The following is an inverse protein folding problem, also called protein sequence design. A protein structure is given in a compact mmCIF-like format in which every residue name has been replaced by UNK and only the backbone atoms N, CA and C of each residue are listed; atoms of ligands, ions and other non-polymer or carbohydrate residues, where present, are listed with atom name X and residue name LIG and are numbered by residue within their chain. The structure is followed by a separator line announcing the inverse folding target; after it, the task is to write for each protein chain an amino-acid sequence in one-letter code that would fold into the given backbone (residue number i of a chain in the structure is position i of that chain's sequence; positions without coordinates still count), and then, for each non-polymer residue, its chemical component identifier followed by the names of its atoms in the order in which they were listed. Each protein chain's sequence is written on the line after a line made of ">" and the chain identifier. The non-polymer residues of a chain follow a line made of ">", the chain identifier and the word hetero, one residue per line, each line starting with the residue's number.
data_IF_886015119887
#
_entry.id   IF_886015119887
#
_cell.length_a   1.000
_cell.length_b   1.000
_cell.length_c   1.000
_cell.angle_alpha   90.00
_cell.angle_beta   90.00
_cell.angle_gamma   90.00
#
_symmetry.space_group_name_H-M   'P 1'
#
loop_
_entity.id
_entity.type
_entity.pdbx_description
1 polymer ?
#
# COMPACT_ATOMS: atom_id res chain seq x y z
N UNK A 1 -4.55 25.00 -8.37
CA UNK A 1 -5.78 23.91 -8.79
C UNK A 1 -6.73 24.93 -8.14
N UNK A 2 -6.89 25.18 -7.12
CA UNK A 2 -8.34 26.00 -6.82
C UNK A 2 -8.68 27.27 -8.11
N UNK A 3 -7.48 27.94 -7.73
CA UNK A 3 -7.81 29.34 -8.89
C UNK A 3 -8.07 29.03 -10.14
N UNK A 4 -7.71 27.81 -10.65
CA UNK A 4 -7.73 27.05 -12.49
C UNK A 4 -8.92 26.45 -12.02
N UNK A 5 -9.39 26.19 -11.19
CA UNK A 5 -10.99 25.02 -10.94
C UNK A 5 -10.50 23.80 -11.70
N UNK A 6 -9.32 23.01 -11.53
CA UNK A 6 -9.14 22.01 -12.57
C UNK A 6 -7.64 21.44 -11.82
N UNK A 7 -8.00 20.27 -11.31
CA UNK A 7 -6.61 19.44 -11.24
C UNK A 7 -6.54 18.18 -10.76
N UNK A 8 -5.72 17.50 -10.85
CA UNK A 8 -5.50 15.78 -10.24
C UNK A 8 -4.45 15.64 -9.33
N UNK A 9 -5.12 15.37 -8.04
CA UNK A 9 -4.13 14.98 -6.84
C UNK A 9 -4.11 13.00 -6.81
N UNK A 10 -3.08 12.62 -7.33
CA UNK A 10 -2.32 11.17 -7.25
C UNK A 10 -2.09 10.75 -6.12
N UNK A 11 -2.36 10.30 -4.53
CA UNK A 11 -1.66 10.13 -3.63
C UNK A 11 -0.86 8.56 -3.44
N UNK A 12 0.05 8.36 -3.27
CA UNK A 12 0.81 7.37 -3.61
C UNK A 12 1.03 6.46 -2.31
N UNK A 13 0.21 5.51 -1.91
CA UNK A 13 -0.17 5.16 -0.66
C UNK A 13 0.82 3.53 -1.03
N UNK A 14 -0.43 2.62 -0.34
CA UNK A 14 0.49 1.14 -0.29
C UNK A 14 -0.87 -0.17 -0.39
N UNK A 15 -0.42 -1.16 -0.44
CA UNK A 15 -1.64 -2.23 -0.38
C UNK A 15 -1.84 -2.13 1.16
N UNK A 16 -0.56 -2.16 1.50
CA UNK A 16 -0.07 -2.09 3.45
C UNK A 16 -1.12 -1.23 4.33
N UNK A 17 -1.42 -0.62 3.47
CA UNK A 17 -2.56 0.52 3.99
C UNK A 17 -3.55 0.02 4.14
N UNK A 18 -4.64 -1.13 3.11
CA UNK A 18 -6.03 -2.34 3.36
C UNK A 18 -5.31 -2.76 4.88
N UNK A 19 -4.44 -3.30 5.36
CA UNK A 19 -4.27 -4.41 6.20
C UNK A 19 -3.24 -3.94 7.48
N UNK A 20 -2.84 -4.48 8.43
CA UNK A 20 -1.82 -4.18 9.26
C UNK A 20 -1.09 -5.73 8.82
N UNK A 21 0.36 -4.85 8.61
CA UNK A 21 1.28 -6.56 8.45
C UNK A 21 1.86 -6.02 9.65
N UNK A 22 2.87 -7.62 9.95
CA UNK A 22 3.56 -7.89 11.13
C UNK A 22 5.13 -6.95 10.83
N UNK A 23 5.21 -6.89 11.68
CA UNK A 23 6.34 -5.77 12.06
C UNK A 23 6.18 -4.29 11.50
N UNK A 24 5.21 -4.16 10.51
CA UNK A 24 5.00 -3.19 9.91
C UNK A 24 3.88 -2.11 10.51
N UNK A 25 3.67 -2.23 11.91
CA UNK A 25 2.64 -1.54 12.18
C UNK A 25 2.57 -0.13 11.56
N UNK A 26 3.44 0.80 12.47
CA UNK A 26 3.25 2.05 12.06
C UNK A 26 3.27 2.40 10.33
N UNK A 27 4.00 1.74 9.75
CA UNK A 27 3.91 2.16 8.40
C UNK A 27 2.31 1.69 7.64
N UNK A 28 2.16 0.99 7.68
CA UNK A 28 0.90 0.35 7.41
C UNK A 28 -0.62 1.08 8.00
N UNK A 29 -0.35 1.88 9.32
CA UNK A 29 -1.44 2.98 9.78
C UNK A 29 -0.86 3.94 8.95
N UNK A 30 0.59 4.37 8.69
CA UNK A 30 0.44 6.01 7.91
C UNK A 30 0.02 5.82 6.75
N UNK A 31 -0.25 4.36 6.04
CA UNK A 31 -0.62 4.23 4.70
C UNK A 31 -2.12 4.25 4.72
N UNK A 32 -3.35 3.65 5.97
CA UNK A 32 -4.18 3.71 5.94
C UNK A 32 -4.71 5.27 6.04
N UNK A 33 -4.06 6.28 7.05
CA UNK A 33 -4.42 7.40 7.45
C UNK A 33 -4.32 8.35 5.85
N UNK A 34 -3.75 7.73 5.10
CA UNK A 34 -3.65 8.41 3.50
C UNK A 34 -5.26 8.53 2.57
N UNK A 35 -5.01 7.24 2.85
CA UNK A 35 -6.56 6.57 2.45
C UNK A 35 -7.72 7.70 2.61
N UNK A 36 -8.23 7.54 4.42
CA UNK A 36 -9.35 8.32 4.55
C UNK A 36 -9.10 9.83 4.24
N UNK A 37 -7.56 10.11 4.43
CA UNK A 37 -7.51 11.47 3.79
C UNK A 37 -8.20 12.20 2.39
N UNK A 38 -7.87 11.19 1.71
CA UNK A 38 -7.74 11.45 -0.08
C UNK A 38 -9.09 10.93 0.41
N UNK A 39 -10.34 10.27 1.25
CA UNK A 39 -11.59 10.11 0.77
C UNK A 39 -12.34 11.68 1.36
N UNK A 40 -12.19 12.07 2.49
CA UNK A 40 -12.22 13.18 2.96
C UNK A 40 -12.13 14.66 1.95
N UNK A 41 -10.85 14.55 1.78
CA UNK A 41 -10.74 15.91 0.69
C UNK A 41 -11.53 15.50 -0.25
N UNK A 42 -11.58 14.28 -0.92
CA UNK A 42 -12.79 14.30 -1.71
C UNK A 42 -14.24 15.21 -1.97
N UNK A 43 -14.99 14.55 -0.71
CA UNK A 43 -15.64 15.41 -0.41
C UNK A 43 -16.00 16.37 -0.27
N UNK A 44 -14.65 17.46 0.35
CA UNK A 44 -14.40 18.99 0.47
C UNK A 44 -14.51 19.74 -1.08
N UNK A 45 -13.60 18.63 -1.81
CA UNK A 45 -13.75 19.31 -3.10
C UNK A 45 -14.67 19.38 -4.11
N UNK A 46 -15.89 17.91 -4.11
CA UNK A 46 -17.28 18.21 -4.62
C UNK A 46 -17.78 19.26 -5.24
N UNK A 47 -17.80 20.21 -5.00
CA UNK A 47 -18.13 21.57 -5.81
C UNK A 47 -16.86 22.11 -6.54
N UNK A 48 -15.97 21.29 -6.83
CA UNK A 48 -14.63 21.67 -7.76
C UNK A 48 -14.38 20.18 -8.84
N UNK A 49 -14.25 21.00 -9.85
CA UNK A 49 -13.40 20.00 -11.06
C UNK A 49 -12.17 19.67 -10.55
N UNK A 50 -11.19 19.91 -9.27
CA UNK A 50 -10.32 18.84 -8.73
C UNK A 50 -10.30 17.65 -8.48
N UNK A 51 -9.71 16.76 -8.86
CA UNK A 51 -9.86 15.17 -8.59
C UNK A 51 -8.53 14.72 -8.16
N UNK A 52 -8.93 13.80 -6.59
CA UNK A 52 -8.31 12.99 -6.03
C UNK A 52 -8.58 11.54 -5.83
N UNK A 53 -7.28 10.88 -5.70
CA UNK A 53 -7.77 9.45 -5.69
C UNK A 53 -6.13 9.15 -5.04
N UNK A 54 -6.27 7.73 -4.02
CA UNK A 54 -5.13 6.99 -4.03
C UNK A 54 -4.88 5.92 -5.50
N UNK A 55 -3.57 5.85 -5.12
CA UNK A 55 -2.88 4.83 -6.04
C UNK A 55 -2.23 3.84 -4.73
N UNK A 56 -2.28 2.40 -4.52
CA UNK A 56 -1.64 1.76 -3.36
C UNK A 56 -0.97 0.39 -4.12
N UNK A 57 0.20 0.92 -4.78
CA UNK A 57 1.21 -0.06 -5.37
C UNK A 57 1.61 -1.25 -3.89
N UNK A 58 1.42 -2.44 -4.77
CA UNK A 58 1.95 -3.62 -4.06
C UNK A 58 3.90 -3.85 -4.34
N UNK A 59 4.37 -4.55 -3.98
CA UNK A 59 5.67 -4.85 -3.69
C UNK A 59 6.18 -4.53 -5.82
N UNK A 60 7.11 -3.50 -5.19
CA UNK A 60 7.46 -2.80 -6.60
C UNK A 60 9.24 -3.13 -6.75
N UNK A 61 9.84 -3.50 -7.35
CA UNK A 61 11.42 -4.04 -7.70
C UNK A 61 11.93 -2.62 -7.64
N UNK A 62 12.66 -2.16 -6.38
CA UNK A 62 13.33 -0.71 -6.58
C UNK A 62 14.31 -1.31 -5.17
N UNK A 63 15.49 -0.20 -5.31
CA UNK A 63 16.60 -0.61 -4.21
C UNK A 63 16.05 -0.61 -2.77
N UNK A 64 14.74 -0.44 -2.72
CA UNK A 64 14.18 0.02 -1.35
C UNK A 64 14.38 -0.77 -0.09
N UNK A 65 14.68 -2.20 -0.56
CA UNK A 65 15.54 -2.90 0.60
C UNK A 65 16.88 -2.23 1.18
N UNK A 66 17.43 -2.02 0.33
CA UNK A 66 18.92 -1.18 0.52
C UNK A 66 18.86 0.31 1.48
N UNK A 67 17.79 0.73 1.44
CA UNK A 67 17.70 1.79 1.54
C UNK A 67 16.57 2.03 2.85
N UNK A 68 15.94 0.89 3.74
CA UNK A 68 15.47 0.71 4.63
C UNK A 68 15.95 0.91 5.37
N UNK A 69 15.54 1.54 7.02
CA UNK A 69 16.60 1.85 8.04
C UNK A 69 15.77 0.53 8.73
N UNK A 70 16.72 -0.30 9.10
CA UNK A 70 16.30 -1.58 10.71
C UNK A 70 17.16 -1.40 11.73
N UNK A 71 15.82 -1.40 12.82
CA UNK A 71 16.33 -1.35 14.23
C UNK A 71 17.27 -2.62 14.62
N UNK A 72 18.50 -3.13 14.60
CA UNK A 72 18.51 -4.32 15.31
C UNK A 72 18.39 -5.05 15.94
N UNK A 73 18.17 -6.74 15.72
CA UNK A 73 17.03 -7.51 16.82
C UNK A 73 18.16 -7.60 17.64
N UNK A 74 17.53 -6.77 19.12
CA UNK A 74 18.29 -7.80 20.31
C UNK A 74 18.72 -9.12 20.46
N UNK A 75 19.86 -9.10 21.03
CA UNK A 75 20.76 -10.65 21.33
C UNK A 75 19.64 -11.13 22.22
N UNK A 76 18.98 -12.17 22.24
CA UNK A 76 18.07 -12.86 23.30
C UNK A 76 16.49 -12.44 23.15
N UNK A 77 15.87 -11.44 22.21
CA UNK A 77 14.82 -11.50 22.12
C UNK A 77 13.74 -12.21 21.83
N UNK A 78 12.64 -12.28 22.07
CA UNK A 78 12.17 -13.41 21.73
C UNK A 78 11.28 -13.24 20.23
N UNK A 79 11.23 -12.08 19.67
CA UNK A 79 10.90 -11.49 18.09
C UNK A 79 12.10 -11.91 17.47
N UNK A 80 13.55 -12.40 17.35
CA UNK A 80 14.90 -12.49 16.85
C UNK A 80 14.38 -13.36 15.92
N UNK A 81 13.43 -14.67 15.93
CA UNK A 81 13.96 -15.63 14.92
C UNK A 81 12.18 -15.08 14.17
N UNK A 82 11.24 -14.75 14.74
CA UNK A 82 10.53 -14.31 13.79
C UNK A 82 10.57 -13.55 13.33
N UNK A 83 11.07 -12.29 13.58
CA UNK A 83 12.07 -11.07 12.98
C UNK A 83 12.65 -10.98 11.64
N UNK A 84 13.55 -12.19 12.30
CA UNK A 84 14.53 -12.38 10.86
C UNK A 84 13.87 -13.40 9.80
N UNK A 85 13.49 -13.84 10.08
CA UNK A 85 12.51 -14.67 9.22
C UNK A 85 11.59 -13.87 7.89
N UNK A 86 10.80 -12.94 8.91
CA UNK A 86 9.52 -12.00 8.05
C UNK A 86 10.69 -10.85 7.04
N UNK A 87 11.68 -10.69 7.78
CA UNK A 87 12.65 -9.72 7.29
C UNK A 87 13.15 -10.44 6.32
N UNK A 88 13.59 -11.87 5.71
CA UNK A 88 14.07 -12.12 4.96
C UNK A 88 12.85 -11.93 3.70
N UNK A 89 11.70 -12.17 3.79
CA UNK A 89 10.89 -12.76 3.37
C UNK A 89 10.55 -11.19 2.68
N UNK A 90 10.27 -10.13 3.42
CA UNK A 90 10.00 -8.76 2.85
C UNK A 90 10.80 -8.27 1.93
N UNK A 91 12.18 -8.68 1.85
CA UNK A 91 13.18 -8.44 1.25
C UNK A 91 13.24 -9.05 -0.50
N UNK A 92 13.31 -10.43 -0.09
CA UNK A 92 12.62 -11.34 -1.45
C UNK A 92 11.22 -10.56 -2.05
N UNK A 93 10.45 -10.58 -1.57
CA UNK A 93 9.11 -9.87 -2.14
C UNK A 93 9.46 -8.66 -2.86
N UNK A 94 9.84 -7.75 -2.42
CA UNK A 94 10.84 -6.71 -3.24
C UNK A 94 11.22 -7.10 -4.77
N UNK A 95 12.17 -7.82 -4.43
CA UNK A 95 13.05 -8.30 -5.87
C UNK A 95 12.07 -9.10 -6.77
N UNK A 96 11.00 -9.58 -6.71
CA UNK A 96 9.76 -10.27 -7.30
C UNK A 96 8.79 -9.11 -7.70
N UNK A 97 8.48 -8.11 -7.28
CA UNK A 97 7.53 -6.96 -7.18
C UNK A 97 7.75 -6.42 -8.86
N UNK A 98 7.16 -5.73 -8.82
CA UNK A 98 6.57 -5.17 -10.38
C UNK A 98 7.59 -4.17 -10.54
N UNK A 99 7.66 -4.04 -11.85
CA UNK A 99 8.67 -2.74 -12.01
C UNK A 99 8.52 -1.64 -11.77
N UNK A 100 8.85 -0.12 -11.46
CA UNK A 100 8.40 0.76 -11.36
C UNK A 100 7.77 1.72 -12.58
N UNK A 101 8.35 1.01 -13.87
CA UNK A 101 7.98 1.44 -15.06
C UNK A 101 5.82 1.11 -15.00
N UNK A 102 5.96 -0.11 -14.60
CA UNK A 102 4.26 -0.51 -14.27
C UNK A 102 3.50 0.83 -13.71
N UNK A 103 3.89 1.22 -12.36
CA UNK A 103 3.53 2.19 -11.45
C UNK A 103 3.09 3.65 -12.49
N UNK A 104 4.67 3.83 -13.37
CA UNK A 104 4.66 5.51 -14.00
C UNK A 104 3.76 4.91 -15.11
N UNK A 105 2.87 3.83 -16.00
CA UNK A 105 2.18 3.47 -16.70
C UNK A 105 1.06 4.16 -15.76
N UNK A 106 0.96 3.49 -14.77
CA UNK A 106 -0.58 3.39 -14.21
C UNK A 106 -0.92 4.67 -13.58
N UNK A 107 -0.04 5.78 -13.28
CA UNK A 107 -0.02 7.33 -12.64
C UNK A 107 -0.42 7.67 -14.25
N UNK A 108 0.07 7.90 -15.51
CA UNK A 108 0.17 8.37 -16.50
C UNK A 108 -1.50 7.98 -17.05
N UNK A 109 -2.03 6.56 -16.98
CA UNK A 109 -3.15 6.55 -16.98
C UNK A 109 -4.21 7.19 -16.58
N UNK A 110 -4.02 7.31 -15.03
CA UNK A 110 -4.73 8.34 -13.58
C UNK A 110 -5.03 9.43 -14.10
N UNK A 111 -4.13 10.12 -15.25
CA UNK A 111 -3.61 11.07 -15.17
C UNK A 111 -5.01 11.45 -16.26
N UNK A 112 -5.08 10.45 -17.36
CA UNK A 112 -5.62 10.56 -18.78
C UNK A 112 -7.03 10.49 -18.52
N UNK A 113 -7.66 9.58 -17.16
CA UNK A 113 -9.03 9.73 -16.43
C UNK A 113 -9.91 10.75 -16.47
N UNK A 114 -11.16 10.63 -17.52
CA UNK A 114 -11.91 12.10 -17.18
C UNK A 114 -11.97 12.19 -15.68
N UNK A 115 -12.66 10.86 -14.94
CA UNK A 115 -13.33 10.44 -13.77
C UNK A 115 -12.60 9.78 -13.20
N UNK A 116 -11.98 10.40 -12.09
CA UNK A 116 -10.85 9.00 -10.73
C UNK A 116 -11.99 8.75 -9.35
N UNK A 117 -12.02 7.36 -9.38
CA UNK A 117 -12.46 6.21 -8.65
C UNK A 117 -12.00 6.63 -7.27
N UNK A 118 -11.82 6.45 -6.19
CA UNK A 118 -11.08 7.19 -5.30
C UNK A 118 -10.43 6.21 -4.91
N UNK A 119 -10.16 5.13 -4.98
CA UNK A 119 -8.66 4.06 -4.68
C UNK A 119 -8.65 2.90 -5.78
N UNK A 120 -7.31 3.38 -5.98
CA UNK A 120 -6.72 2.36 -7.10
C UNK A 120 -6.23 1.62 -6.57
N UNK A 121 -5.20 0.23 -7.29
CA UNK A 121 -4.33 -0.45 -7.06
C UNK A 121 -3.21 -1.17 -8.05
N UNK A 122 -1.91 -1.16 -8.05
CA UNK A 122 -1.38 -2.01 -9.00
C UNK A 122 0.28 -2.62 -8.27
N UNK A 123 -0.01 -3.76 -8.93
CA UNK A 123 1.10 -4.68 -8.13
C UNK A 123 0.39 -5.86 -8.71
N UNK A 124 1.69 -7.16 -8.39
CA UNK A 124 0.82 -8.61 -8.36
C UNK A 124 -0.87 -9.28 -7.85
N UNK A 125 -1.25 -9.79 -8.98
CA UNK A 125 -2.54 -10.08 -8.96
C UNK A 125 -2.58 -10.68 -7.38
N UNK A 126 -2.21 -11.53 -6.59
CA UNK A 126 -2.61 -12.14 -5.30
C UNK A 126 -2.53 -10.99 -4.08
N UNK A 127 -1.82 -9.91 -4.32
CA UNK A 127 -1.39 -8.37 -3.64
C UNK A 127 -2.53 -8.05 -3.95
N UNK A 128 -3.01 -7.73 -4.82
CA UNK A 128 -4.56 -6.60 -5.39
C UNK A 128 -5.61 -7.73 -4.73
N UNK A 129 -5.80 -8.74 -5.07
CA UNK A 129 -6.92 -9.46 -4.46
C UNK A 129 -6.90 -9.43 -3.16
N UNK A 130 -5.75 -9.69 -1.97
CA UNK A 130 -5.94 -9.74 -1.22
C UNK A 130 -6.20 -8.24 -0.54
N UNK A 131 -6.48 -7.57 -1.25
CA UNK A 131 -7.52 -5.75 -0.55
C UNK A 131 -8.75 -6.03 -1.09
N UNK A 132 -9.51 -6.76 -1.66
CA UNK A 132 -10.68 -7.49 -1.69
C UNK A 132 -11.21 -8.70 -0.96
N UNK A 133 -10.46 -9.52 -0.89
CA UNK A 133 -10.38 -10.45 0.10
C UNK A 133 -10.52 -9.96 1.75
N UNK A 134 -9.77 -9.02 1.86
CA UNK A 134 -10.29 -8.52 3.41
C UNK A 134 -11.26 -7.94 3.83
N UNK A 135 -11.83 -7.55 2.69
CA UNK A 135 -13.54 -6.54 2.71
C UNK A 135 -14.58 -7.77 2.73
N UNK A 136 -14.25 -9.00 1.86
CA UNK A 136 -15.49 -10.24 2.51
C UNK A 136 -15.12 -10.82 2.93
N UNK A 137 -14.01 -10.78 3.59
CA UNK A 137 -13.64 -12.31 4.62
C UNK A 137 -13.96 -11.88 6.21
N UNK A 138 -14.54 -12.45 7.09
CA UNK A 138 -14.46 -12.40 8.78
C UNK A 138 -13.24 -12.39 8.92
N UNK A 139 -12.81 -11.13 10.03
CA UNK A 139 -11.31 -10.73 10.46
C UNK A 139 -10.74 -11.96 10.75
N UNK A 140 -10.92 -12.82 11.86
CA UNK A 140 -10.68 -14.14 12.23
C UNK A 140 -10.01 -15.06 11.10
N UNK A 141 -10.53 -15.23 10.34
CA UNK A 141 -10.28 -15.90 8.63
C UNK A 141 -9.35 -15.19 7.84
N UNK A 142 -9.24 -13.80 8.05
CA UNK A 142 -8.40 -13.26 6.98
C UNK A 142 -7.01 -13.45 8.26
N UNK A 143 -7.20 -12.73 9.40
CA UNK A 143 -5.73 -12.84 10.26
C UNK A 143 -5.36 -14.14 9.98
N UNK A 144 -5.80 -15.24 9.64
CA UNK A 144 -5.26 -17.05 10.12
C UNK A 144 -4.39 -17.44 8.40
N UNK A 145 -4.80 -16.48 7.44
CA UNK A 145 -4.40 -16.99 5.96
C UNK A 145 -3.22 -15.48 5.93
N UNK A 146 -3.31 -14.94 6.50
CA UNK A 146 -2.34 -13.72 6.71
C UNK A 146 -1.07 -14.26 7.41
N UNK A 147 -1.53 -15.29 9.07
CA UNK A 147 -0.60 -15.63 9.69
C UNK A 147 0.08 -16.99 9.14
N UNK A 148 -0.55 -17.65 8.16
CA UNK A 148 -0.44 -18.39 7.17
C UNK A 148 0.94 -18.03 5.86
N UNK A 149 0.86 -16.79 5.42
CA UNK A 149 1.45 -16.17 4.29
C UNK A 149 2.72 -15.59 5.27
N UNK A 150 2.62 -15.18 6.41
CA UNK A 150 3.98 -14.81 7.12
C UNK A 150 4.55 -15.56 7.87
N UNK A 151 4.49 -17.18 8.09
CA UNK A 151 4.54 -18.06 8.71
C UNK A 151 5.03 -17.47 10.25
N UNK A 152 4.00 -17.48 10.74
CA UNK A 152 3.66 -16.46 11.82
C UNK A 152 2.72 -17.94 12.91
#
# INVERSE_FOLDING_TARGET
>A
MRTQNKGKIINITSIAGYSGLPFRAAYSATKSALHVLIESLRLELKPTNIQCCTLAPGDVATNISQSRYHVPVKENSPYQAIYGAARKDMDAHVDDGVSAKTVVISIHRLLRKNKLKPHYTVGPFLQRFSVYLKSYLPGKIYEFILSKFYNL
#
